data_IF_250063552080
#
_entry.id   IF_250063552080
#
_cell.length_a   1.000
_cell.length_b   1.000
_cell.length_c   1.000
_cell.angle_alpha   90.00
_cell.angle_beta   90.00
_cell.angle_gamma   90.00
#
_symmetry.space_group_name_H-M   'P 1'
#
loop_
_entity.id
_entity.type
_entity.pdbx_description
1 polymer ?
#
# COMPACT_ATOMS: atom_id res chain seq x y z
N UNK A 1 -0.07 6.39 -29.69
CA UNK A 1 0.49 5.27 -29.16
C UNK A 1 -0.74 4.61 -28.05
N UNK A 2 -1.14 3.99 -28.65
CA UNK A 2 -2.78 3.66 -27.78
C UNK A 2 -2.07 2.77 -26.12
N UNK A 3 -2.81 3.87 -25.46
CA UNK A 3 -1.88 3.70 -23.93
C UNK A 3 -2.16 1.88 -23.72
N UNK A 4 -1.38 0.47 -24.01
CA UNK A 4 -2.04 -0.56 -23.45
C UNK A 4 -2.54 -0.91 -22.58
N UNK A 5 -1.81 0.07 -21.33
CA UNK A 5 -2.57 0.05 -19.28
C UNK A 5 -3.79 0.52 -19.46
N UNK A 6 -4.87 1.48 -20.34
CA UNK A 6 -5.87 1.62 -19.96
C UNK A 6 -6.55 0.31 -20.57
N UNK A 7 -6.45 -0.22 -22.04
CA UNK A 7 -6.84 -1.28 -22.29
C UNK A 7 -7.04 -2.01 -21.08
N UNK A 8 -5.91 -2.85 -20.67
CA UNK A 8 -6.22 -3.33 -19.76
C UNK A 8 -6.97 -3.17 -18.48
N UNK A 9 -6.66 -1.83 -17.91
CA UNK A 9 -7.74 -1.16 -16.90
C UNK A 9 -9.10 -1.71 -17.34
N UNK A 10 -9.31 -1.00 -18.56
CA UNK A 10 -10.75 -1.20 -19.27
C UNK A 10 -11.32 -2.76 -18.56
N UNK A 11 -10.42 -3.63 -19.46
CA UNK A 11 -10.30 -5.33 -19.18
C UNK A 11 -10.65 -5.41 -17.69
N UNK A 12 -10.02 -5.25 -16.81
CA UNK A 12 -10.10 -5.90 -15.47
C UNK A 12 -10.72 -5.40 -14.76
N UNK A 13 -11.58 -4.14 -15.26
CA UNK A 13 -12.78 -3.24 -14.19
C UNK A 13 -13.83 -4.20 -15.09
N UNK A 14 -14.01 -4.48 -16.19
CA UNK A 14 -15.29 -5.17 -16.80
C UNK A 14 -15.29 -6.71 -16.72
N UNK A 15 -14.25 -7.48 -15.51
CA UNK A 15 -14.15 -8.92 -14.99
C UNK A 15 -13.61 -9.49 -16.54
N UNK A 16 -13.60 -9.31 -17.55
CA UNK A 16 -12.79 -9.64 -18.47
C UNK A 16 -11.50 -10.02 -18.95
N UNK A 17 -10.73 -10.54 -17.78
CA UNK A 17 -9.74 -11.36 -17.30
C UNK A 17 -8.39 -11.96 -17.88
N UNK A 18 -9.25 -12.61 -18.97
CA UNK A 18 -8.24 -13.33 -19.95
C UNK A 18 -8.49 -12.28 -20.72
N UNK A 19 -9.16 -11.25 -21.16
CA UNK A 19 -8.57 -10.57 -22.03
C UNK A 19 -7.64 -9.59 -22.28
N UNK A 20 -7.64 -9.28 -20.42
CA UNK A 20 -6.63 -8.06 -19.60
C UNK A 20 -5.48 -8.90 -20.09
N UNK A 21 -5.21 -10.63 -19.55
CA UNK A 21 -4.03 -11.36 -19.54
C UNK A 21 -3.48 -11.28 -20.84
N UNK A 22 -3.81 -11.74 -22.02
CA UNK A 22 -3.37 -11.23 -23.48
C UNK A 22 -3.30 -10.40 -23.87
N UNK A 23 -4.06 -8.87 -23.38
CA UNK A 23 -3.04 -7.63 -23.83
C UNK A 23 -2.13 -7.04 -23.20
N UNK A 24 -1.74 -7.68 -21.67
CA UNK A 24 -0.25 -7.90 -20.57
C UNK A 24 0.85 -8.22 -21.43
N UNK A 25 0.46 -9.71 -22.22
CA UNK A 25 1.41 -10.37 -22.91
C UNK A 25 2.12 -9.36 -24.35
N UNK A 26 1.15 -8.40 -25.06
CA UNK A 26 1.76 -7.38 -26.23
C UNK A 26 2.59 -5.93 -25.50
N UNK A 27 2.69 -6.03 -24.19
CA UNK A 27 3.98 -5.08 -23.06
C UNK A 27 5.39 -5.66 -23.36
N UNK A 28 5.96 -4.66 -24.03
CA UNK A 28 7.15 -4.90 -24.70
C UNK A 28 8.38 -5.70 -23.56
N UNK A 29 8.97 -6.73 -24.06
CA UNK A 29 10.12 -6.67 -23.13
C UNK A 29 11.07 -6.32 -22.74
N UNK A 30 11.90 -5.55 -21.94
CA UNK A 30 12.86 -4.60 -22.18
C UNK A 30 12.39 -3.17 -20.81
N UNK A 31 11.39 -3.16 -20.74
CA UNK A 31 11.27 -1.69 -19.78
C UNK A 31 10.82 -2.62 -18.52
N UNK A 32 11.77 -1.85 -18.03
CA UNK A 32 11.40 -2.21 -16.34
C UNK A 32 10.35 -1.41 -15.64
N UNK A 33 9.46 -0.30 -16.23
CA UNK A 33 8.07 -0.45 -15.78
C UNK A 33 7.04 -0.99 -16.13
N UNK A 34 7.07 -1.08 -17.32
CA UNK A 34 5.89 -2.48 -18.17
C UNK A 34 6.01 -3.73 -17.23
N UNK A 35 7.57 -4.16 -17.42
CA UNK A 35 7.65 -5.16 -16.28
C UNK A 35 6.76 -5.13 -15.64
N UNK A 36 7.16 -4.61 -14.60
CA UNK A 36 6.61 -4.71 -13.15
C UNK A 36 4.99 -4.43 -13.05
N UNK A 37 4.49 -3.51 -13.71
CA UNK A 37 3.00 -3.10 -14.37
C UNK A 37 2.62 -4.50 -14.54
N UNK A 38 2.95 -5.24 -15.56
CA UNK A 38 2.50 -6.39 -15.77
C UNK A 38 2.17 -7.56 -14.93
N UNK A 39 3.35 -7.99 -13.97
CA UNK A 39 3.11 -8.81 -13.00
C UNK A 39 2.15 -8.37 -11.71
N UNK A 40 2.46 -6.99 -11.21
CA UNK A 40 1.10 -6.49 -10.58
C UNK A 40 -0.32 -6.68 -10.90
N UNK A 41 -0.61 -6.28 -12.51
CA UNK A 41 -1.51 -6.46 -12.40
C UNK A 41 -2.12 -8.33 -13.08
N UNK A 42 -1.10 -9.08 -13.42
CA UNK A 42 -1.56 -10.08 -13.07
C UNK A 42 -1.69 -11.08 -11.94
N UNK A 43 -1.11 -10.47 -10.85
CA UNK A 43 -1.29 -10.75 -9.43
C UNK A 43 -2.92 -9.94 -9.19
N UNK A 44 -3.33 -9.39 -9.50
CA UNK A 44 -4.20 -8.70 -9.28
C UNK A 44 -5.69 -9.70 -10.07
N UNK A 45 -5.22 -10.13 -11.13
CA UNK A 45 -6.40 -11.11 -11.69
C UNK A 45 -6.41 -12.29 -11.33
N UNK A 46 -5.20 -12.72 -10.93
CA UNK A 46 -4.99 -14.01 -10.27
C UNK A 46 -5.96 -13.68 -8.70
N UNK A 47 -5.54 -12.82 -8.09
CA UNK A 47 -6.15 -12.70 -6.66
C UNK A 47 -7.72 -12.60 -7.11
N UNK A 48 -8.35 -12.03 -8.22
CA UNK A 48 -9.86 -12.06 -8.80
C UNK A 48 -10.43 -13.58 -9.30
N UNK A 49 -9.37 -14.24 -9.67
CA UNK A 49 -9.94 -15.69 -10.54
C UNK A 49 -9.72 -16.79 -9.54
N UNK A 50 -9.08 -16.84 -8.57
CA UNK A 50 -8.67 -17.50 -7.67
C UNK A 50 -8.98 -17.60 -6.42
N UNK A 51 -7.83 -16.88 -5.16
CA UNK A 51 -7.34 -16.17 -4.37
C UNK A 51 -6.45 -15.33 -3.79
N UNK A 52 -6.37 -14.56 -2.63
CA UNK A 52 -4.98 -13.69 -2.54
C UNK A 52 -4.15 -14.63 -2.20
N UNK A 53 -4.23 -15.64 -1.59
CA UNK A 53 -2.69 -16.59 -1.49
C UNK A 53 -1.58 -17.03 -2.91
N UNK A 54 -2.63 -17.30 -3.66
CA UNK A 54 -2.03 -17.63 -5.41
C UNK A 54 -1.23 -16.47 -5.67
N UNK A 55 -2.08 -15.22 -5.56
CA UNK A 55 -1.51 -13.99 -6.30
C UNK A 55 -0.45 -13.35 -4.95
N UNK A 56 -0.36 -13.61 -4.15
CA UNK A 56 0.91 -13.33 -2.94
C UNK A 56 2.43 -14.35 -3.95
N UNK A 57 1.60 -15.68 -3.61
CA UNK A 57 2.66 -16.80 -4.33
C UNK A 57 3.60 -16.09 -5.40
N UNK A 58 2.56 -15.86 -6.36
CA UNK A 58 2.89 -15.36 -7.20
C UNK A 58 4.11 -13.93 -7.56
N UNK A 59 3.38 -12.75 -6.58
CA UNK A 59 3.72 -11.70 -6.58
C UNK A 59 5.33 -12.01 -6.02
N UNK A 60 5.46 -12.55 -5.04
CA UNK A 60 6.84 -13.35 -4.04
C UNK A 60 7.84 -14.06 -5.26
N UNK A 61 7.60 -15.02 -6.13
CA UNK A 61 8.17 -15.30 -7.13
C UNK A 61 8.56 -14.29 -8.04
N UNK A 62 8.16 -13.59 -8.39
CA UNK A 62 8.21 -12.77 -9.24
C UNK A 62 9.45 -11.51 -9.11
N UNK A 63 8.99 -10.74 -7.56
CA UNK A 63 9.41 -10.17 -6.96
C UNK A 63 10.98 -10.64 -6.55
N UNK A 64 11.01 -11.75 -6.24
CA UNK A 64 12.62 -12.47 -5.93
C UNK A 64 13.13 -12.76 -7.39
N UNK A 65 13.17 -12.31 -8.75
CA UNK A 65 13.75 -12.45 -9.94
C UNK A 65 14.15 -11.08 -10.06
N UNK A 66 13.70 -9.97 -8.76
CA UNK A 66 14.41 -8.83 -9.48
C UNK A 66 15.24 -8.55 -8.81
N UNK A 67 16.52 -8.05 -9.71
CA UNK A 67 17.42 -7.58 -9.19
C UNK A 67 17.47 -6.11 -8.36
N UNK A 68 18.07 -5.91 -7.10
CA UNK A 68 17.85 -4.36 -6.94
C UNK A 68 16.50 -3.69 -7.05
N UNK A 69 15.25 -4.18 -6.55
CA UNK A 69 13.98 -3.75 -6.72
C UNK A 69 14.28 -2.34 -6.10
N UNK A 70 13.61 -1.01 -6.48
CA UNK A 70 13.44 0.41 -6.20
C UNK A 70 12.53 0.43 -5.56
N UNK A 71 12.50 2.30 -4.50
CA UNK A 71 11.65 1.85 -3.53
C UNK A 71 9.94 1.88 -4.28
N UNK A 72 9.36 2.05 -5.52
CA UNK A 72 8.24 2.10 -5.93
C UNK A 72 7.47 0.76 -5.83
N UNK A 73 8.80 -0.53 -6.60
CA UNK A 73 8.78 -2.11 -6.08
C UNK A 73 8.36 -2.21 -4.99
N UNK A 74 8.76 -1.97 -4.21
CA UNK A 74 9.36 -2.23 -2.82
C UNK A 74 7.50 -1.93 -2.02
N UNK A 75 7.44 -0.81 -2.29
CA UNK A 75 6.21 -0.40 -2.07
C UNK A 75 4.94 -1.30 -2.67
N UNK A 76 4.83 -1.17 -4.10
CA UNK A 76 3.84 -2.19 -4.55
C UNK A 76 3.86 -3.62 -3.34
N UNK A 77 4.97 -4.27 -3.34
CA UNK A 77 4.74 -5.43 -2.72
C UNK A 77 4.29 -5.21 -0.96
N UNK A 78 4.83 -4.11 -0.60
CA UNK A 78 4.65 -4.02 1.35
C UNK A 78 2.93 -3.97 0.87
N UNK A 79 2.21 -3.20 0.11
CA UNK A 79 0.86 -3.13 -0.25
C UNK A 79 0.00 -4.08 -0.52
N UNK A 80 1.04 -5.74 -1.08
CA UNK A 80 0.00 -6.18 -1.55
C UNK A 80 -0.12 -7.02 -0.27
N UNK A 81 1.22 -7.38 0.79
CA UNK A 81 1.30 -8.25 1.71
C UNK A 81 0.20 -7.54 2.91
N UNK A 82 0.14 -6.04 2.96
CA UNK A 82 -0.78 -5.30 3.91
C UNK A 82 -2.84 -5.81 3.30
N UNK A 83 -2.42 -5.51 1.98
CA UNK A 83 -4.17 -6.15 1.12
C UNK A 83 -4.46 -7.54 1.51
N UNK A 84 -3.49 -8.36 2.06
CA UNK A 84 -3.69 -9.89 2.07
C UNK A 84 -3.96 -10.33 3.23
N UNK A 85 -3.38 -9.20 4.31
CA UNK A 85 -3.46 -9.24 6.11
C UNK A 85 -2.37 -9.96 6.62
N UNK A 86 -1.23 -10.00 5.71
CA UNK A 86 -0.01 -10.12 5.93
C UNK A 86 1.09 -9.13 6.32
N UNK A 87 0.50 -8.39 7.64
CA UNK A 87 1.00 -7.49 7.83
C UNK A 87 2.42 -6.93 8.43
N UNK A 88 2.97 -7.90 9.09
CA UNK A 88 4.46 -8.62 9.62
C UNK A 88 5.25 -8.19 8.22
N UNK A 89 4.79 -8.63 7.19
CA UNK A 89 5.94 -8.63 5.87
C UNK A 89 5.28 -7.01 5.75
N UNK A 90 4.52 -6.59 5.17
CA UNK A 90 4.41 -5.49 4.86
C UNK A 90 4.73 -4.47 5.79
N UNK A 91 4.78 -4.42 7.30
CA UNK A 91 5.90 -3.69 7.74
C UNK A 91 6.80 -3.60 7.41
N UNK A 92 7.85 -5.11 7.22
CA UNK A 92 9.35 -4.97 6.72
C UNK A 92 9.65 -4.53 5.53
N UNK A 93 8.97 -4.40 4.56
CA UNK A 93 8.90 -3.51 3.20
C UNK A 93 8.84 -2.30 3.37
N UNK A 94 7.74 -1.75 4.16
CA UNK A 94 7.56 -0.21 4.24
C UNK A 94 8.76 0.38 5.51
N UNK A 95 9.30 -0.21 6.14
CA UNK A 95 10.61 -0.13 7.39
C UNK A 95 11.95 -0.20 5.95
N UNK A 96 11.68 -1.10 5.21
CA UNK A 96 13.35 -0.84 4.17
C UNK A 96 13.12 0.37 3.45
N UNK A 97 12.32 0.91 2.92
CA UNK A 97 12.11 2.00 2.34
C UNK A 97 12.15 3.34 3.22
N UNK A 98 11.74 3.52 4.67
CA UNK A 98 11.59 4.38 5.38
C UNK A 98 12.63 4.61 5.68
N UNK A 99 13.83 3.77 6.07
CA UNK A 99 15.37 3.71 6.27
C UNK A 99 15.96 4.33 5.64
N UNK A 100 15.53 4.58 4.47
CA UNK A 100 16.28 5.13 3.22
C UNK A 100 15.64 6.92 2.81
N UNK A 101 15.05 7.22 3.47
CA UNK A 101 14.15 8.20 2.97
C UNK A 101 14.53 9.40 4.14
N UNK A 102 14.75 10.93 3.67
CA UNK A 102 14.55 11.95 4.83
C UNK A 102 13.49 12.53 5.60
N UNK A 103 13.80 13.06 6.39
CA UNK A 103 12.82 12.91 7.50
C UNK A 103 12.07 14.16 7.23
N UNK A 104 11.65 14.78 6.45
CA UNK A 104 10.90 15.78 5.51
C UNK A 104 9.49 15.24 4.60
N UNK A 105 10.25 14.10 4.44
CA UNK A 105 9.68 13.70 2.72
C UNK A 105 7.88 13.17 3.20
N UNK A 106 6.58 13.68 2.05
CA UNK A 106 5.89 13.37 2.02
C UNK A 106 5.24 11.92 2.00
N UNK A 107 6.67 11.73 0.87
CA UNK A 107 5.94 9.87 0.57
C UNK A 107 6.69 9.03 2.12
N UNK A 108 7.33 9.70 2.99
CA UNK A 108 7.30 9.41 4.03
C UNK A 108 6.01 9.33 5.36
N UNK A 109 5.66 10.28 4.88
CA UNK A 109 4.27 10.50 5.65
C UNK A 109 3.12 9.41 5.78
N UNK A 110 3.59 9.13 4.19
CA UNK A 110 2.42 8.29 3.67
C UNK A 110 2.79 6.23 3.84
N UNK A 111 4.03 6.15 4.14
CA UNK A 111 4.82 5.49 4.96
C UNK A 111 4.45 5.11 6.11
N UNK A 112 4.18 6.37 7.27
CA UNK A 112 4.41 5.86 8.16
C UNK A 112 2.67 5.60 8.35
N UNK A 113 1.73 6.43 7.71
CA UNK A 113 0.43 6.49 8.04
C UNK A 113 0.16 4.60 7.28
N UNK A 114 0.53 3.97 6.50
CA UNK A 114 0.81 2.16 6.05
C UNK A 114 1.28 1.65 7.02
N UNK A 115 2.62 1.71 7.57
CA UNK A 115 3.17 1.24 8.42
C UNK A 115 2.29 1.02 9.39
N UNK A 116 1.81 2.18 10.22
CA UNK A 116 1.38 2.43 11.33
C UNK A 116 -0.19 1.69 11.27
N UNK A 117 -0.98 1.64 10.45
CA UNK A 117 -2.41 1.15 10.66
C UNK A 117 -1.91 -0.75 9.90
N UNK A 118 -0.74 -1.15 10.01
CA UNK A 118 -0.37 -2.76 9.74
C UNK A 118 0.24 -2.97 11.04
N UNK A 119 0.43 -1.74 11.86
CA UNK A 119 0.71 -2.50 13.66
C UNK A 119 -0.68 -2.26 14.31
N UNK A 120 -1.34 -1.82 13.96
CA UNK A 120 -2.73 -1.20 14.56
C UNK A 120 -3.63 -2.77 14.22
N UNK A 121 -3.58 -3.52 12.83
CA UNK A 121 -3.81 -4.31 12.98
C UNK A 121 -3.43 -5.63 13.28
N UNK A 122 -2.25 -5.83 13.80
CA UNK A 122 -1.39 -6.27 14.98
C UNK A 122 -1.99 -6.24 16.38
N UNK A 123 -2.63 -5.47 17.01
CA UNK A 123 -3.15 -4.98 18.00
C UNK A 123 -1.72 -4.34 18.58
N UNK A 124 -0.63 -4.06 17.96
CA UNK A 124 0.80 -2.95 18.14
C UNK A 124 0.32 -2.04 18.36
N UNK A 125 -0.31 -0.99 19.45
CA UNK A 125 -0.90 -0.02 19.34
C UNK A 125 -0.07 1.62 19.57
N UNK A 126 1.13 1.20 20.65
CA UNK A 126 2.17 2.04 21.19
C UNK A 126 2.89 2.07 19.60
N UNK A 127 3.43 1.33 18.81
CA UNK A 127 3.95 1.17 17.19
C UNK A 127 3.14 2.00 15.93
N UNK A 128 1.90 1.84 16.26
CA UNK A 128 0.39 2.45 15.43
C UNK A 128 1.00 3.63 15.95
N UNK A 129 0.29 4.13 17.31
CA UNK A 129 0.55 5.74 17.36
C UNK A 129 1.71 6.52 17.00
N UNK A 130 2.78 5.96 17.74
CA UNK A 130 4.13 6.54 17.08
C UNK A 130 4.01 7.19 15.67
N UNK A 131 3.90 5.61 14.41
CA UNK A 131 3.95 6.10 13.75
C UNK A 131 2.92 6.94 13.10
N UNK A 132 1.82 6.72 13.08
CA UNK A 132 0.65 8.01 12.68
C UNK A 132 0.84 9.46 13.48
N UNK A 133 1.49 9.33 14.75
CA UNK A 133 1.95 10.79 15.10
C UNK A 133 2.97 11.61 14.37
N UNK A 134 4.28 10.73 14.62
CA UNK A 134 5.05 10.87 13.06
C UNK A 134 4.94 11.52 11.86
N UNK A 135 3.44 10.81 11.18
CA UNK A 135 3.10 11.04 9.97
C UNK A 135 2.26 12.53 9.91
N UNK A 136 1.70 12.81 11.28
CA UNK A 136 1.04 14.04 11.77
C UNK A 136 2.47 15.04 11.62
N UNK A 137 3.35 14.92 12.16
CA UNK A 137 4.16 16.04 12.36
C UNK A 137 4.87 16.61 10.88
N UNK A 138 4.87 15.73 9.91
CA UNK A 138 4.95 15.95 8.45
C UNK A 138 3.73 16.47 8.24
N UNK A 139 2.93 16.20 7.79
CA UNK A 139 1.80 16.39 7.46
C UNK A 139 0.74 16.83 8.68
N UNK A 140 0.26 18.05 9.12
CA UNK A 140 -0.52 18.33 10.27
C UNK A 140 -1.76 18.35 9.90
N UNK A 141 -2.20 18.19 8.95
CA UNK A 141 -3.48 18.77 8.21
C UNK A 141 -3.75 17.15 7.59
N UNK A 142 -3.67 16.09 7.57
CA UNK A 142 -3.86 14.87 6.72
C UNK A 142 -5.35 14.49 7.25
N UNK A 143 -6.13 14.39 6.77
CA UNK A 143 -7.61 14.18 7.17
C UNK A 143 -7.69 12.82 7.29
N UNK A 144 -6.95 11.85 6.54
CA UNK A 144 -7.14 10.38 6.66
C UNK A 144 -6.56 9.90 7.97
N UNK A 145 -4.76 10.66 8.59
CA UNK A 145 -4.53 10.08 9.16
C UNK A 145 -4.86 10.52 10.57
N UNK A 146 -5.83 11.82 10.10
CA UNK A 146 -6.38 12.86 11.70
C UNK A 146 -7.58 11.71 12.17
N UNK A 147 -8.31 10.81 11.44
CA UNK A 147 -9.29 10.31 11.47
C UNK A 147 -9.49 8.81 11.32
N UNK A 148 -7.70 8.48 11.23
CA UNK A 148 -7.54 7.27 11.34
C UNK A 148 -7.00 7.03 13.02
N UNK A 149 -6.13 7.94 13.69
CA UNK A 149 -5.70 7.89 14.55
C UNK A 149 -6.78 7.85 15.94
N UNK A 150 -8.21 8.97 15.75
CA UNK A 150 -9.03 9.75 16.40
C UNK A 150 -9.76 8.11 16.28
N UNK A 151 -10.00 7.73 15.67
CA UNK A 151 -11.24 6.72 15.60
C UNK A 151 -9.87 5.16 16.51
N UNK A 152 -9.00 4.84 16.16
CA UNK A 152 -8.37 3.92 16.93
C UNK A 152 -8.39 4.07 18.41
N UNK A 153 -8.24 5.52 18.53
CA UNK A 153 -8.19 5.82 20.38
C UNK A 153 -9.28 5.60 20.85
N UNK A 154 -10.46 6.52 20.02
CA UNK A 154 -11.50 6.61 20.70
C UNK A 154 -12.06 4.83 21.08
N UNK A 155 -11.91 3.87 20.14
CA UNK A 155 -12.28 2.18 20.25
C UNK A 155 -11.58 1.62 20.92
N UNK A 156 -10.45 2.55 21.69
CA UNK A 156 -9.53 1.78 22.94
C UNK A 156 -9.99 2.50 23.96
N UNK A 157 -11.04 3.35 23.71
CA UNK A 157 -10.61 4.37 25.37
C UNK A 157 -9.96 5.25 25.73
N UNK A 158 -8.68 5.52 25.19
CA UNK A 158 -7.84 6.08 24.57
C UNK A 158 -8.05 7.41 24.63
N UNK A 159 -7.37 8.53 24.96
CA UNK A 159 -7.36 10.19 24.72
C UNK A 159 -8.45 10.98 24.10
N UNK A 160 -9.58 10.34 24.57
CA UNK A 160 -11.08 10.67 24.18
C UNK A 160 -11.00 12.06 23.18
N UNK A 161 -10.25 13.29 24.49
CA UNK A 161 -10.29 14.29 23.99
C UNK A 161 -9.91 14.67 23.01
N UNK A 162 -8.13 14.47 23.10
CA UNK A 162 -7.85 14.59 21.86
C UNK A 162 -8.11 14.18 20.32
N UNK A 163 -8.70 12.54 20.76
CA UNK A 163 -9.32 12.40 19.51
C UNK A 163 -10.64 12.46 18.89
N UNK A 164 -11.49 13.29 19.56
CA UNK A 164 -12.40 14.81 18.88
C UNK A 164 -12.21 15.56 18.86
N UNK A 165 -10.93 16.38 19.20
CA UNK A 165 -10.31 17.33 18.75
C UNK A 165 -9.84 17.45 17.19
N UNK A 166 -9.09 16.11 17.35
CA UNK A 166 -8.43 15.38 15.66
C UNK A 166 -9.63 15.44 14.78
N UNK A 167 -10.80 14.89 14.96
CA UNK A 167 -11.92 14.71 13.96
C UNK A 167 -12.66 15.80 13.76
N UNK A 168 -12.95 16.91 14.64
CA UNK A 168 -13.24 18.31 14.15
C UNK A 168 -12.46 19.03 13.29
N UNK A 169 -10.89 18.70 13.72
CA UNK A 169 -10.21 19.38 12.64
C UNK A 169 -9.84 18.40 11.45
N UNK A 170 -10.08 17.45 11.21
CA UNK A 170 -10.31 16.38 9.87
C UNK A 170 -11.70 16.86 9.23
N UNK A 171 -12.17 17.46 9.76
CA UNK A 171 -13.96 17.61 9.17
C UNK A 171 -13.86 19.33 8.39
N UNK A 172 -12.58 19.91 9.11
CA UNK A 172 -12.98 21.35 8.80
C UNK A 172 -11.76 21.69 8.15
N UNK A 173 -11.31 20.67 6.86
CA UNK A 173 -10.99 20.52 5.21
C UNK A 173 -11.31 19.36 4.37
#
# INVERSE_FOLDING_TARGET
>A
IFNLSLVVENQYLNEEYNKAKKTLKKFKKGDDFYHWYRIKKEAQIISKQRNKKESLNYIKAEFDKIYKPNDKIIFDVANFYKNSEEYEKAIKYYTKILDSLDSTSVIKADLLYRRGGSYERMGKYEKADNDLLNALKINPNDAYVLNYLAYSWLERNNKINEAIEMLEKAYSY
#
